data_IF_574588343796
#
_entry.id   IF_574588343796
#
_cell.length_a   1.000
_cell.length_b   1.000
_cell.length_c   1.000
_cell.angle_alpha   90.00
_cell.angle_beta   90.00
_cell.angle_gamma   90.00
#
_symmetry.space_group_name_H-M   'P 1'
#
loop_
_entity.id
_entity.type
_entity.pdbx_description
1 polymer ?
#
# COMPACT_ATOMS: atom_id res chain seq x y z
N UNK A 1 36.02 28.70 25.35
CA UNK A 1 34.81 29.36 26.00
C UNK A 1 34.07 30.07 24.58
N UNK A 2 32.60 29.50 24.28
CA UNK A 2 31.84 30.04 23.33
C UNK A 2 30.82 30.42 23.86
N UNK A 3 30.32 31.73 23.24
CA UNK A 3 29.43 32.80 23.81
C UNK A 3 28.40 32.75 23.20
N UNK A 4 26.94 31.78 24.15
CA UNK A 4 25.17 31.69 23.73
C UNK A 4 24.77 32.88 23.09
N UNK A 5 24.78 33.26 22.04
CA UNK A 5 23.63 33.89 20.96
C UNK A 5 22.30 34.00 21.79
N UNK A 6 22.05 35.06 22.85
CA UNK A 6 20.75 35.19 23.03
C UNK A 6 19.89 35.80 21.71
N UNK A 7 19.16 34.77 21.50
CA UNK A 7 17.93 35.43 19.98
C UNK A 7 17.10 36.26 20.71
N UNK A 8 17.40 37.92 21.16
CA UNK A 8 16.05 38.59 21.48
C UNK A 8 14.74 38.98 20.61
N UNK A 9 13.79 39.06 20.65
CA UNK A 9 13.08 39.26 19.98
C UNK A 9 12.63 40.54 19.29
N UNK A 10 12.60 40.63 17.63
CA UNK A 10 12.61 41.79 17.19
C UNK A 10 11.42 42.44 17.21
N UNK A 11 11.90 44.10 17.50
CA UNK A 11 11.17 45.51 18.13
C UNK A 11 10.11 45.57 16.75
N UNK A 12 8.68 45.95 16.87
CA UNK A 12 7.58 46.14 15.92
C UNK A 12 8.58 46.93 14.29
N UNK A 13 9.12 47.97 15.10
CA UNK A 13 9.72 48.81 14.25
C UNK A 13 11.03 48.22 13.11
N UNK A 14 11.13 47.30 13.90
CA UNK A 14 12.73 46.71 13.25
C UNK A 14 11.77 45.89 11.75
N UNK A 15 10.75 44.87 12.51
CA UNK A 15 9.85 44.27 11.50
C UNK A 15 9.55 44.68 10.24
N UNK A 16 8.70 46.35 10.83
CA UNK A 16 8.37 47.59 9.57
C UNK A 16 9.31 47.67 8.74
N UNK A 17 10.84 47.80 8.66
CA UNK A 17 11.69 48.47 8.05
C UNK A 17 12.52 47.54 7.57
N UNK A 18 12.26 46.23 8.21
CA UNK A 18 12.88 44.66 7.30
C UNK A 18 11.71 44.74 6.41
N UNK A 19 10.31 45.11 6.25
CA UNK A 19 9.58 44.73 5.47
C UNK A 19 9.17 45.54 4.51
N UNK A 20 9.42 46.71 4.66
CA UNK A 20 9.97 47.85 3.98
C UNK A 20 11.02 47.30 2.73
N UNK A 21 11.89 47.55 3.71
CA UNK A 21 13.37 46.97 2.34
C UNK A 21 13.39 45.90 1.76
N UNK A 22 12.71 44.90 2.46
CA UNK A 22 12.21 43.75 1.18
C UNK A 22 11.57 43.88 0.21
N UNK A 23 10.61 45.00 0.41
CA UNK A 23 9.34 45.37 -0.58
C UNK A 23 9.97 46.53 -1.74
N UNK A 24 10.78 47.32 -1.36
CA UNK A 24 11.76 48.32 -1.84
C UNK A 24 12.63 46.82 -2.85
N UNK A 25 13.53 46.64 -2.01
CA UNK A 25 14.09 45.75 -3.17
C UNK A 25 13.33 45.00 -3.90
N UNK A 26 12.26 44.15 -3.27
CA UNK A 26 11.57 43.71 -4.87
C UNK A 26 10.73 44.16 -5.65
N UNK A 27 10.62 45.85 -5.83
CA UNK A 27 9.92 46.61 -6.13
C UNK A 27 11.39 46.85 -7.92
N UNK A 28 12.35 47.27 -6.77
CA UNK A 28 13.35 47.08 -7.66
C UNK A 28 13.61 46.43 -8.67
N UNK A 29 14.21 44.94 -8.37
CA UNK A 29 14.25 43.92 -9.31
C UNK A 29 13.68 43.67 -10.32
N UNK A 30 11.78 43.85 -9.73
CA UNK A 30 10.46 43.57 -10.23
C UNK A 30 10.56 45.12 -11.86
N UNK A 31 11.40 46.01 -11.24
CA UNK A 31 11.42 46.76 -12.21
C UNK A 31 12.38 46.57 -13.61
N UNK A 32 13.70 46.15 -13.00
CA UNK A 32 14.50 45.91 -13.73
C UNK A 32 14.37 44.55 -14.89
N UNK A 33 13.59 43.53 -14.29
CA UNK A 33 13.00 42.38 -14.75
C UNK A 33 11.80 42.97 -15.86
N UNK A 34 11.22 43.80 -15.82
CA UNK A 34 10.56 44.27 -16.76
C UNK A 34 11.06 45.17 -17.85
N UNK A 35 12.23 46.12 -17.27
CA UNK A 35 12.93 47.34 -18.38
C UNK A 35 13.98 46.00 -19.12
N UNK A 36 14.36 45.35 -18.57
CA UNK A 36 16.04 45.31 -19.72
C UNK A 36 15.54 44.03 -19.69
N UNK A 37 14.81 43.21 -19.09
CA UNK A 37 14.65 41.80 -19.67
C UNK A 37 13.32 41.28 -20.47
N UNK A 38 13.86 40.57 -22.14
CA UNK A 38 12.92 40.39 -22.87
C UNK A 38 11.88 39.17 -22.53
N UNK A 39 10.48 39.55 -23.03
CA UNK A 39 9.59 38.25 -22.61
C UNK A 39 9.96 36.83 -22.88
N UNK A 40 11.00 36.73 -23.81
CA UNK A 40 11.23 34.85 -23.84
C UNK A 40 12.80 34.84 -22.52
N UNK A 41 13.08 35.63 -21.91
CA UNK A 41 14.08 34.74 -20.85
C UNK A 41 13.36 35.55 -19.96
N UNK A 42 12.11 35.76 -19.92
CA UNK A 42 10.99 35.64 -18.42
C UNK A 42 10.70 34.41 -17.80
N UNK A 43 10.22 34.00 -19.14
CA UNK A 43 9.76 32.28 -19.48
C UNK A 43 10.67 31.33 -18.78
N UNK A 44 12.37 31.55 -19.15
CA UNK A 44 12.83 30.99 -19.40
C UNK A 44 13.92 30.82 -17.59
N UNK A 45 13.90 32.09 -17.23
CA UNK A 45 14.23 32.16 -15.77
C UNK A 45 12.99 31.85 -14.97
N UNK A 46 11.52 31.99 -14.96
CA UNK A 46 10.78 31.20 -14.62
C UNK A 46 10.82 29.80 -14.59
N UNK A 47 11.03 29.46 -15.76
CA UNK A 47 11.19 27.64 -15.81
C UNK A 47 12.41 27.15 -15.25
N UNK A 48 13.63 28.02 -14.66
CA UNK A 48 14.37 27.77 -13.96
C UNK A 48 14.32 27.74 -12.55
N UNK A 49 14.00 28.90 -12.39
CA UNK A 49 14.07 29.38 -10.85
C UNK A 49 12.28 28.38 -10.05
N UNK A 50 11.57 28.03 -10.92
CA UNK A 50 10.25 27.11 -9.93
C UNK A 50 10.70 26.00 -9.72
N UNK A 51 11.56 25.24 -10.41
CA UNK A 51 11.74 24.18 -9.57
C UNK A 51 12.73 24.40 -7.71
N UNK A 52 13.31 25.34 -7.70
CA UNK A 52 13.78 25.74 -6.38
C UNK A 52 12.29 25.87 -5.28
N UNK A 53 11.29 26.49 -5.99
CA UNK A 53 10.58 27.02 -5.05
C UNK A 53 9.19 26.42 -4.88
N UNK A 54 9.19 25.27 -5.79
CA UNK A 54 7.86 24.21 -5.85
C UNK A 54 8.46 22.99 -4.95
N UNK A 55 7.36 22.89 -3.72
CA UNK A 55 7.93 22.22 -3.03
C UNK A 55 7.66 20.25 -3.39
N UNK A 56 8.59 19.60 -3.51
CA UNK A 56 9.18 18.39 -4.09
C UNK A 56 7.90 17.81 -3.51
N UNK A 57 7.04 16.73 -3.63
CA UNK A 57 6.05 16.41 -3.53
C UNK A 57 6.72 15.23 -2.58
N UNK A 58 6.68 15.01 -0.77
CA UNK A 58 7.26 13.82 -0.56
C UNK A 58 6.40 12.73 -0.46
N UNK A 59 5.32 12.64 -0.78
CA UNK A 59 5.03 11.44 -0.68
C UNK A 59 4.84 10.36 -2.02
N UNK A 60 5.10 9.25 -2.00
CA UNK A 60 4.90 8.03 -2.89
C UNK A 60 3.74 7.56 -2.13
N UNK A 61 2.89 7.02 -3.50
CA UNK A 61 2.21 5.90 -3.58
C UNK A 61 2.48 4.52 -4.14
N UNK A 62 2.40 3.31 -4.01
CA UNK A 62 2.54 2.39 -4.63
C UNK A 62 1.28 1.61 -4.57
N UNK A 63 1.06 1.07 -5.65
CA UNK A 63 -0.54 0.71 -6.36
C UNK A 63 0.36 -0.75 -6.15
N UNK A 64 -0.60 -1.90 -5.55
CA UNK A 64 -0.66 -3.26 -5.56
C UNK A 64 -1.85 -3.43 -6.23
N UNK A 65 -1.66 -3.53 -7.62
CA UNK A 65 -2.92 -4.86 -7.93
C UNK A 65 -3.39 -5.99 -7.62
N UNK A 66 -4.83 -6.46 -7.69
CA UNK A 66 -4.80 -8.05 -6.98
C UNK A 66 -4.86 -9.00 -8.18
N UNK A 67 -4.37 -8.33 -9.61
CA UNK A 67 -4.11 -9.07 -10.78
C UNK A 67 -3.16 -8.80 -11.62
N UNK A 68 -1.76 -9.27 -11.71
CA UNK A 68 -0.86 -9.04 -12.75
C UNK A 68 -0.67 -9.80 -14.09
N UNK A 69 -1.79 -9.36 -14.52
CA UNK A 69 -2.05 -9.26 -15.85
C UNK A 69 -3.08 -10.77 -15.76
N UNK A 70 -3.12 -12.17 -15.76
CA UNK A 70 -3.88 -13.13 -15.60
C UNK A 70 -3.57 -14.31 -14.28
N UNK A 71 -2.44 -13.75 -13.82
CA UNK A 71 -2.30 -14.39 -12.20
C UNK A 71 -2.65 -13.48 -10.94
N UNK A 72 -3.05 -14.17 -10.04
CA UNK A 72 -3.33 -13.16 -8.45
C UNK A 72 -1.40 -12.96 -8.15
N UNK A 73 -1.73 -11.52 -7.73
CA UNK A 73 -0.49 -11.07 -7.36
C UNK A 73 -0.33 -11.69 -5.31
N UNK A 74 0.86 -12.19 -5.41
CA UNK A 74 1.35 -12.54 -4.06
C UNK A 74 1.23 -12.03 -3.48
N UNK A 75 1.89 -10.67 -3.44
CA UNK A 75 1.79 -9.28 -2.42
C UNK A 75 0.76 -9.02 -2.17
N UNK A 76 -0.44 -8.88 -2.47
CA UNK A 76 -1.73 -9.02 -2.81
C UNK A 76 -2.01 -9.36 -2.12
N UNK A 77 -1.93 -10.67 -1.74
CA UNK A 77 -2.72 -11.56 -1.30
C UNK A 77 -1.90 -11.88 0.15
N UNK A 78 -0.73 -11.65 0.32
CA UNK A 78 0.27 -11.18 1.60
C UNK A 78 -0.34 -9.80 2.13
N UNK A 79 -0.55 -9.10 1.37
CA UNK A 79 -0.97 -7.92 2.18
C UNK A 79 -2.32 -7.96 2.82
N UNK A 80 -3.29 -8.55 1.99
CA UNK A 80 -4.49 -8.96 2.55
C UNK A 80 -4.51 -9.65 3.82
N UNK A 81 -3.83 -10.25 3.79
CA UNK A 81 -4.24 -11.56 4.81
C UNK A 81 -3.34 -10.69 6.18
N UNK A 82 -1.99 -9.87 6.00
CA UNK A 82 -1.54 -9.34 6.63
C UNK A 82 -2.85 -8.12 7.59
N UNK A 83 -3.31 -7.18 7.06
CA UNK A 83 -3.54 -5.75 7.36
C UNK A 83 -5.29 -6.27 7.95
N UNK A 84 -5.25 -7.66 7.30
CA UNK A 84 -6.43 -8.66 8.76
C UNK A 84 -6.34 -8.74 9.80
N UNK A 85 -4.80 -8.90 10.04
CA UNK A 85 -4.52 -9.06 11.22
C UNK A 85 -4.14 -7.77 12.33
N UNK A 86 -3.85 -6.97 11.49
CA UNK A 86 -4.22 -4.84 11.99
C UNK A 86 -5.21 -4.69 12.09
N UNK A 87 -6.58 -5.54 11.75
CA UNK A 87 -8.05 -4.73 11.61
C UNK A 87 -7.70 -4.14 13.92
N UNK A 88 -8.12 -2.88 13.67
CA UNK A 88 -8.18 -2.30 15.48
C UNK A 88 -9.76 -1.68 15.17
N UNK A 89 -10.08 -1.41 16.22
CA UNK A 89 -11.40 -0.42 16.70
C UNK A 89 -11.71 0.65 15.52
N UNK A 90 -10.68 0.97 14.82
CA UNK A 90 -10.31 2.41 14.03
C UNK A 90 -10.89 1.78 12.69
N UNK A 91 -10.98 0.66 12.15
CA UNK A 91 -11.44 0.32 10.62
C UNK A 91 -12.62 0.60 10.76
N UNK A 92 -12.94 1.21 10.16
CA UNK A 92 -14.64 1.74 9.88
C UNK A 92 -15.67 0.68 9.38
N UNK A 93 -15.44 -0.04 8.19
CA UNK A 93 -16.42 -1.12 7.74
C UNK A 93 -15.77 -2.18 6.55
N UNK A 94 -15.48 -3.87 7.54
CA UNK A 94 -14.59 -4.94 6.68
C UNK A 94 -16.19 -5.39 6.19
N UNK A 95 -16.10 -6.34 5.31
CA UNK A 95 -16.84 -7.19 4.93
C UNK A 95 -16.49 -8.46 5.32
N UNK A 96 -16.96 -9.24 6.08
CA UNK A 96 -16.38 -10.89 6.40
C UNK A 96 -17.45 -11.66 5.92
N UNK A 97 -17.06 -12.74 4.79
CA UNK A 97 -17.17 -13.79 4.74
C UNK A 97 -16.63 -15.01 5.36
N UNK A 98 -18.00 -16.51 5.22
CA UNK A 98 -17.30 -17.95 5.32
C UNK A 98 -17.67 -18.51 5.13
N UNK A 99 -16.75 -19.51 4.02
CA UNK A 99 -17.13 -20.57 3.38
C UNK A 99 -17.65 -21.72 3.98
N UNK A 100 -18.60 -22.27 3.60
CA UNK A 100 -19.19 -23.64 4.73
C UNK A 100 -17.94 -24.91 4.65
N UNK A 101 -16.99 -24.50 4.28
CA UNK A 101 -15.88 -25.62 4.74
C UNK A 101 -14.75 -25.13 4.93
N UNK A 102 -15.30 -24.09 5.28
CA UNK A 102 -13.35 -23.32 5.89
C UNK A 102 -14.12 -22.92 7.24
N UNK A 103 -12.76 -23.10 8.46
CA UNK A 103 -12.80 -22.63 9.67
C UNK A 103 -12.79 -21.48 10.04
N UNK A 104 -12.28 -20.24 8.92
CA UNK A 104 -11.53 -19.09 9.44
C UNK A 104 -12.62 -18.46 8.41
N UNK A 105 -12.67 -16.79 8.63
CA UNK A 105 -13.40 -16.02 8.73
C UNK A 105 -12.51 -15.81 7.44
N UNK A 106 -12.87 -14.90 5.94
CA UNK A 106 -12.29 -14.21 5.10
C UNK A 106 -12.68 -12.79 5.46
N UNK A 107 -11.74 -12.26 5.47
CA UNK A 107 -11.99 -10.50 5.48
C UNK A 107 -11.70 -9.73 4.37
N UNK A 108 -12.34 -8.91 3.98
CA UNK A 108 -12.41 -8.53 2.80
C UNK A 108 -12.49 -6.56 3.09
N UNK A 109 -11.69 -5.93 2.25
CA UNK A 109 -12.11 -4.18 2.88
C UNK A 109 -12.62 -3.55 2.13
N UNK A 110 -13.25 -2.68 2.86
CA UNK A 110 -14.44 -2.18 2.28
C UNK A 110 -13.52 -0.84 1.22
N UNK A 111 -13.92 -0.29 0.31
CA UNK A 111 -13.95 0.79 -0.53
C UNK A 111 -13.15 2.10 -0.07
N UNK A 112 -12.15 2.26 0.00
CA UNK A 112 -11.40 3.59 0.95
C UNK A 112 -11.79 3.32 2.06
N UNK A 113 -11.06 2.28 2.56
CA UNK A 113 -10.80 1.87 4.35
C UNK A 113 -9.44 2.23 4.48
N UNK A 114 -8.66 3.11 5.34
CA UNK A 114 -7.25 3.04 5.30
C UNK A 114 -6.59 2.65 6.52
N UNK A 115 -5.94 2.30 6.68
CA UNK A 115 -5.29 1.29 7.70
C UNK A 115 -3.71 1.72 7.78
N UNK A 116 -3.58 2.44 9.35
CA UNK A 116 -2.30 3.07 9.37
C UNK A 116 -1.17 2.09 9.75
N UNK A 117 -0.13 1.67 9.74
CA UNK A 117 0.83 1.04 9.76
C UNK A 117 2.32 1.75 9.90
N UNK A 118 2.92 0.83 11.33
CA UNK A 118 4.39 1.70 11.54
C UNK A 118 5.38 0.60 11.63
N UNK A 119 6.61 0.55 10.45
CA UNK A 119 7.28 0.06 10.12
C UNK A 119 8.53 0.40 10.70
N UNK A 120 9.73 -0.01 11.29
CA UNK A 120 11.04 0.64 11.33
C UNK A 120 10.83 2.43 12.40
N UNK A 121 9.59 2.90 12.88
CA UNK A 121 9.48 4.39 12.69
C UNK A 121 8.56 4.70 11.32
N UNK A 122 8.85 4.51 10.81
CA UNK A 122 7.84 4.81 9.30
C UNK A 122 6.27 4.54 9.01
N UNK A 123 5.67 5.50 9.38
CA UNK A 123 4.16 5.58 8.84
C UNK A 123 3.89 5.10 7.67
N UNK A 124 3.16 4.23 7.35
CA UNK A 124 2.54 3.61 6.03
C UNK A 124 1.10 3.25 6.06
N UNK A 125 0.40 4.11 5.18
CA UNK A 125 -0.75 4.26 4.86
C UNK A 125 -1.34 3.12 4.39
N UNK A 126 -1.86 2.35 4.32
CA UNK A 126 -2.38 1.80 3.12
C UNK A 126 -4.10 2.08 3.05
N UNK A 127 -4.68 1.97 1.60
CA UNK A 127 -5.84 1.97 1.57
C UNK A 127 -6.41 1.07 0.30
N UNK A 128 -7.92 0.97 0.42
CA UNK A 128 -8.32 -0.17 -0.39
C UNK A 128 -9.16 0.97 -1.10
N UNK A 129 -8.69 0.29 -2.45
CA UNK A 129 -9.41 1.34 -3.92
C UNK A 129 -10.19 -0.16 -4.25
N UNK A 130 -11.28 -0.28 -4.99
CA UNK A 130 -12.17 -0.87 -6.03
C UNK A 130 -12.78 0.01 -6.67
N UNK A 131 -11.96 -0.02 -8.05
CA UNK A 131 -12.93 0.47 -9.28
C UNK A 131 -13.86 -0.58 -10.46
N UNK A 132 -14.75 -0.06 -10.13
CA UNK A 132 -16.19 -1.07 -10.94
C UNK A 132 -15.34 -0.15 -12.65
N UNK A 133 -14.97 -1.42 -13.01
CA UNK A 133 -14.82 -0.99 -14.86
C UNK A 133 -15.94 -1.06 -15.26
N UNK A 134 -17.21 0.13 -16.20
CA UNK A 134 -18.55 0.26 -16.62
C UNK A 134 -17.80 -0.70 -17.94
N UNK A 135 -18.35 -1.72 -18.53
CA UNK A 135 -18.05 -2.42 -19.68
C UNK A 135 -18.82 -1.19 -20.82
N UNK A 136 -18.53 -0.23 -21.83
CA UNK A 136 -18.91 0.62 -22.41
C UNK A 136 -19.49 -0.62 -23.63
N UNK A 137 -20.12 -1.57 -23.32
CA UNK A 137 -20.03 -2.68 -25.14
C UNK A 137 -22.19 -3.07 -24.75
N UNK A 138 -23.03 -2.08 -24.80
CA UNK A 138 -24.36 -2.26 -24.41
C UNK A 138 -25.00 -3.51 -25.96
N UNK A 139 -23.91 -4.57 -26.05
CA UNK A 139 -24.62 -4.98 -27.54
C UNK A 139 -25.08 -6.34 -26.76
N UNK A 140 -25.34 -7.32 -25.73
CA UNK A 140 -25.93 -8.40 -25.28
C UNK A 140 -26.59 -8.37 -24.40
N UNK A 141 -27.93 -8.19 -23.67
CA UNK A 141 -28.34 -8.30 -22.91
C UNK A 141 -28.95 -9.62 -22.16
N UNK A 142 -28.80 -10.86 -22.71
CA UNK A 142 -28.66 -11.88 -21.91
C UNK A 142 -27.60 -12.72 -21.51
N UNK A 143 -26.41 -11.83 -21.76
CA UNK A 143 -25.22 -11.92 -20.77
C UNK A 143 -25.50 -11.42 -19.63
N UNK A 144 -24.76 -11.77 -18.33
CA UNK A 144 -24.66 -10.89 -17.58
C UNK A 144 -23.27 -10.12 -17.29
N UNK A 145 -22.88 -9.14 -17.97
CA UNK A 145 -21.39 -8.78 -18.17
C UNK A 145 -20.77 -8.76 -16.69
N UNK A 146 -19.81 -9.78 -16.75
CA UNK A 146 -19.37 -10.10 -15.07
C UNK A 146 -18.35 -8.90 -14.71
N UNK A 147 -19.10 -7.64 -14.33
CA UNK A 147 -18.65 -6.64 -13.77
C UNK A 147 -17.14 -6.63 -13.07
N UNK A 148 -16.18 -6.51 -13.83
CA UNK A 148 -14.67 -6.64 -13.46
C UNK A 148 -14.27 -5.78 -12.14
N UNK A 149 -14.97 -5.96 -11.04
CA UNK A 149 -14.32 -5.07 -10.10
C UNK A 149 -12.74 -5.41 -10.41
N UNK A 150 -12.07 -4.10 -10.21
CA UNK A 150 -10.39 -3.68 -10.22
C UNK A 150 -10.08 -3.56 -8.87
N UNK A 151 -10.25 -4.20 -8.13
CA UNK A 151 -9.48 -4.41 -6.79
C UNK A 151 -7.42 -3.52 -6.40
N UNK A 152 -7.33 -3.37 -5.84
CA UNK A 152 -6.18 -2.33 -5.42
C UNK A 152 -5.81 -2.28 -4.27
N UNK A 153 -5.11 -2.01 -3.79
CA UNK A 153 -4.43 -1.56 -2.38
C UNK A 153 -3.23 -0.56 -2.77
N UNK A 154 -3.41 0.69 -1.93
CA UNK A 154 -2.32 1.68 -2.16
C UNK A 154 -1.64 1.85 -0.93
N UNK A 155 -0.46 1.94 -1.30
CA UNK A 155 0.63 2.13 0.05
C UNK A 155 1.20 3.37 -0.21
N UNK A 156 1.15 4.23 0.45
CA UNK A 156 1.21 5.72 0.87
C UNK A 156 2.43 5.84 2.01
N UNK A 157 3.40 6.92 2.06
CA UNK A 157 4.54 6.94 2.64
C UNK A 157 5.73 8.38 1.83
N UNK A 158 6.47 8.36 3.16
CA UNK A 158 7.37 9.41 2.17
C UNK A 158 8.24 8.68 1.61
N UNK A 159 8.61 9.31 0.54
CA UNK A 159 9.58 8.81 -0.76
C UNK A 159 10.61 8.63 -0.19
N UNK A 160 11.59 9.16 0.89
CA UNK A 160 12.70 9.02 1.49
C UNK A 160 13.01 7.65 2.22
N UNK A 161 12.21 6.39 2.49
CA UNK A 161 11.66 5.45 2.93
C UNK A 161 11.56 4.06 1.64
N UNK A 162 11.54 4.62 0.50
CA UNK A 162 11.26 4.12 -0.46
C UNK A 162 12.68 2.58 -0.32
N UNK A 163 13.27 2.94 -0.21
CA UNK A 163 14.16 1.51 0.00
C UNK A 163 14.01 0.85 0.89
N UNK A 164 13.78 1.25 2.03
CA UNK A 164 13.27 0.37 3.30
C UNK A 164 12.18 -0.25 2.98
N UNK A 165 11.21 0.53 2.03
CA UNK A 165 9.76 -0.20 1.86
C UNK A 165 9.61 -1.27 0.61
N UNK A 166 10.51 -1.29 -0.14
CA UNK A 166 11.15 -1.92 -1.27
C UNK A 166 11.60 -3.13 -0.44
N UNK A 167 12.37 -3.09 0.20
CA UNK A 167 14.24 -4.26 0.64
C UNK A 167 13.69 -5.01 1.95
N UNK A 168 12.96 -4.06 2.92
CA UNK A 168 12.50 -4.49 3.84
C UNK A 168 11.39 -5.01 4.21
N UNK A 169 10.07 -3.76 3.85
CA UNK A 169 8.66 -3.85 4.49
C UNK A 169 8.18 -4.89 3.22
N UNK A 170 8.14 -4.95 2.19
CA UNK A 170 7.31 -5.70 1.42
C UNK A 170 7.99 -7.14 1.48
N UNK A 171 9.27 -7.65 1.16
CA UNK A 171 9.69 -9.03 2.02
C UNK A 171 8.67 -9.68 3.21
N UNK A 172 8.85 -8.50 4.30
CA UNK A 172 8.83 -8.78 5.80
C UNK A 172 7.47 -9.49 5.85
N UNK A 173 6.58 -8.48 5.02
CA UNK A 173 4.94 -9.18 4.52
C UNK A 173 4.65 -10.01 4.21
N UNK A 174 5.61 -10.33 3.05
CA UNK A 174 5.59 -12.04 2.10
C UNK A 174 6.21 -13.02 3.13
N UNK A 175 6.74 -12.44 4.18
CA UNK A 175 7.45 -13.90 5.05
C UNK A 175 6.59 -14.04 6.09
N UNK A 176 6.02 -13.32 7.04
CA UNK A 176 4.64 -13.55 7.33
C UNK A 176 3.76 -13.96 7.15
N UNK A 177 3.20 -13.66 5.60
CA UNK A 177 2.25 -14.62 4.98
C UNK A 177 2.66 -15.88 4.68
N UNK A 178 3.84 -16.26 5.34
CA UNK A 178 4.03 -17.70 4.63
C UNK A 178 4.21 -18.37 5.91
N UNK A 179 4.45 -17.81 6.96
CA UNK A 179 4.44 -18.13 8.42
C UNK A 179 2.60 -18.18 8.62
N UNK A 180 1.90 -17.53 8.44
CA UNK A 180 0.82 -17.24 8.52
C UNK A 180 -0.33 -18.64 7.75
N UNK A 181 0.71 -18.68 6.62
CA UNK A 181 0.18 -20.10 5.70
C UNK A 181 0.48 -21.64 6.09
N UNK A 182 1.67 -21.38 6.70
CA UNK A 182 1.98 -22.70 7.20
C UNK A 182 1.48 -22.71 8.42
N UNK A 183 1.36 -22.07 9.77
CA UNK A 183 0.35 -22.12 10.56
C UNK A 183 -1.03 -22.84 10.56
N UNK A 184 -1.54 -21.76 9.02
CA UNK A 184 -3.26 -22.22 8.98
C UNK A 184 -3.34 -23.95 8.29
N UNK A 185 -1.90 -24.18 8.08
CA UNK A 185 -2.03 -25.91 6.75
C UNK A 185 -2.29 -26.66 8.11
N UNK A 186 -3.32 -27.24 7.57
CA UNK A 186 -4.50 -28.75 8.09
C UNK A 186 -3.64 -29.71 7.15
N UNK A 187 -2.42 -30.86 7.24
CA UNK A 187 -2.24 -31.63 6.96
C UNK A 187 -3.29 -32.21 6.41
N UNK A 188 -3.72 -32.45 4.67
CA UNK A 188 -4.80 -33.34 4.15
C UNK A 188 -4.27 -34.89 3.83
N UNK A 189 -4.91 -35.67 3.93
CA UNK A 189 -5.23 -36.69 3.50
C UNK A 189 -5.94 -37.06 2.25
N UNK A 190 -5.36 -36.93 1.11
CA UNK A 190 -5.88 -37.27 -0.12
C UNK A 190 -6.15 -38.94 -0.49
N UNK A 191 -7.23 -39.33 -0.80
CA UNK A 191 -7.32 -40.76 -1.06
C UNK A 191 -8.48 -41.07 -2.30
N UNK A 192 -8.25 -42.05 -2.95
CA UNK A 192 -8.99 -41.87 -4.30
C UNK A 192 -10.19 -43.08 -4.37
N UNK A 193 -11.00 -41.85 -4.72
CA UNK A 193 -12.58 -41.24 -4.56
C UNK A 193 -13.09 -42.93 -5.16
N UNK A 194 -14.25 -44.07 -4.46
CA UNK A 194 -14.20 -44.86 -5.45
C UNK A 194 -15.26 -44.57 -6.80
N UNK A 195 -13.92 -45.54 -7.68
CA UNK A 195 -14.34 -45.68 -9.00
C UNK A 195 -15.58 -46.60 -9.62
N UNK A 196 -16.55 -46.06 -9.28
CA UNK A 196 -17.67 -46.92 -9.87
C UNK A 196 -18.59 -46.09 -10.74
N UNK A 197 -18.33 -46.95 -12.18
CA UNK A 197 -19.06 -46.08 -13.15
C UNK A 197 -18.63 -45.17 -14.20
N UNK A 198 -16.95 -45.45 -14.68
CA UNK A 198 -16.73 -44.92 -15.95
C UNK A 198 -16.12 -44.00 -16.11
N UNK A 199 -16.11 -43.01 -14.62
CA UNK A 199 -15.23 -41.14 -14.80
C UNK A 199 -13.98 -41.83 -14.21
N UNK A 200 -12.61 -40.62 -14.12
CA UNK A 200 -11.52 -40.66 -13.57
C UNK A 200 -11.61 -40.57 -11.83
N UNK A 201 -11.22 -40.95 -11.57
CA UNK A 201 -11.54 -40.98 -9.90
C UNK A 201 -10.91 -39.62 -9.66
N UNK A 202 -11.99 -39.01 -8.84
CA UNK A 202 -11.59 -37.87 -8.14
C UNK A 202 -10.88 -37.69 -7.40
N UNK A 203 -9.59 -37.38 -6.86
CA UNK A 203 -9.03 -37.68 -5.71
C UNK A 203 -10.08 -36.83 -4.22
N UNK A 204 -10.14 -37.46 -3.32
CA UNK A 204 -10.81 -36.93 -2.60
C UNK A 204 -10.49 -36.57 -1.15
N UNK A 205 -9.61 -35.69 -0.42
CA UNK A 205 -9.20 -35.10 0.48
C UNK A 205 -9.80 -34.67 1.84
N UNK A 206 -9.38 -35.31 2.83
CA UNK A 206 -9.66 -35.57 4.59
C UNK A 206 -8.77 -34.60 5.43
N UNK A 207 -8.97 -33.85 6.47
CA UNK A 207 -7.85 -33.24 7.35
C UNK A 207 -7.48 -34.30 8.35
N UNK A 208 -6.43 -34.22 8.03
CA UNK A 208 -5.60 -34.94 9.15
C UNK A 208 -5.53 -34.41 10.27
N UNK A 209 -5.86 -34.55 11.00
CA UNK A 209 -5.96 -34.18 12.65
C UNK A 209 -5.59 -35.39 13.68
N UNK A 210 -3.85 -35.35 14.03
CA UNK A 210 -3.68 -36.57 14.32
C UNK A 210 -2.81 -35.64 15.50
N UNK A 211 -3.10 -35.93 17.31
CA UNK A 211 -2.03 -35.17 17.83
C UNK A 211 -0.61 -35.78 17.94
N UNK A 212 -0.06 -36.18 16.80
CA UNK A 212 1.56 -37.60 17.06
C UNK A 212 2.16 -36.61 16.18
N UNK A 213 3.12 -36.16 17.09
CA UNK A 213 4.63 -35.38 16.39
C UNK A 213 5.53 -36.40 15.86
N UNK A 214 6.40 -36.08 15.21
CA UNK A 214 7.08 -37.25 14.34
C UNK A 214 8.39 -37.29 15.69
N UNK A 215 8.34 -36.69 16.81
CA UNK A 215 9.25 -36.69 18.01
C UNK A 215 8.45 -38.04 18.91
N UNK A 216 6.82 -38.54 18.73
CA UNK A 216 6.64 -39.41 19.51
C UNK A 216 6.32 -40.84 18.34
N UNK A 217 7.44 -40.71 16.86
CA UNK A 217 7.70 -41.91 16.17
C UNK A 217 8.82 -42.27 16.80
N UNK A 218 8.41 -43.84 17.09
CA UNK A 218 10.05 -44.38 17.66
C UNK A 218 10.81 -44.94 16.10
N UNK A 219 11.81 -44.31 15.55
CA UNK A 219 12.55 -44.70 14.78
C UNK A 219 13.71 -45.65 15.12
N UNK A 220 14.14 -46.90 14.51
CA UNK A 220 15.30 -47.64 14.40
C UNK A 220 16.24 -46.57 14.55
N UNK A 221 17.42 -46.20 15.10
CA UNK A 221 18.43 -45.39 14.72
C UNK A 221 19.33 -46.57 13.65
N UNK A 222 19.67 -46.06 12.51
CA UNK A 222 20.54 -46.70 11.63
C UNK A 222 22.01 -46.32 11.62
#
# INVERSE_FOLDING_TARGET
>A
MFSLTTMSMPSTSSLFSTYASISASMMLVRSILNEVVPPPLRTYLHSAIMPFFTPKSSKMTLIIEEKNGFLLNEIYEAAEAFLSTKINSKTNCLKVSKAPKENKFTIQFEKGEEIVDFFDGVELKWRFACTEKENPNPRNPNHPSSKSEKRQFELCFNKKYIEIVMDCYLPFILEKFKEMKDEGRVVKLKTLGNVCLGGLGSWDSINFLHPMTFDRLALDSF
#
